data_IF_108945718982
#
_entry.id   IF_108945718982
#
_cell.length_a   1.000
_cell.length_b   1.000
_cell.length_c   1.000
_cell.angle_alpha   90.00
_cell.angle_beta   90.00
_cell.angle_gamma   90.00
#
_symmetry.space_group_name_H-M   'P 1'
#
loop_
_entity.id
_entity.type
_entity.pdbx_description
1 polymer ?
#
# COMPACT_ATOMS: atom_id res chain seq x y z
N UNK A 1 -2.88 23.11 -44.72
CA UNK A 1 -2.99 22.04 -43.27
C UNK A 1 -1.37 22.72 -42.90
N UNK A 2 -1.65 23.59 -41.36
CA UNK A 2 -0.18 24.00 -40.76
C UNK A 2 0.55 22.51 -40.35
N UNK A 3 1.80 22.87 -40.97
CA UNK A 3 2.83 21.71 -40.20
C UNK A 3 2.82 22.44 -38.53
N UNK A 4 2.26 21.59 -37.57
CA UNK A 4 2.94 21.67 -36.34
C UNK A 4 3.78 21.13 -36.06
N UNK A 5 4.78 21.66 -35.81
CA UNK A 5 6.23 21.38 -35.46
C UNK A 5 5.75 20.98 -33.95
N UNK A 6 5.59 19.91 -33.70
CA UNK A 6 5.76 19.31 -31.95
C UNK A 6 7.52 19.31 -31.99
N UNK A 7 7.85 20.16 -30.70
CA UNK A 7 9.30 20.28 -29.93
C UNK A 7 9.00 19.19 -28.91
N UNK A 8 9.89 18.75 -28.65
CA UNK A 8 10.32 17.64 -27.38
C UNK A 8 9.69 18.26 -25.93
N UNK A 9 8.85 19.46 -26.06
CA UNK A 9 8.59 19.98 -24.96
C UNK A 9 6.72 19.67 -24.68
N UNK A 10 6.49 19.30 -25.62
CA UNK A 10 4.86 18.95 -25.91
C UNK A 10 4.44 17.39 -25.73
N UNK A 11 3.59 16.99 -25.04
CA UNK A 11 2.54 16.25 -24.36
C UNK A 11 1.27 16.02 -25.44
N UNK A 12 0.89 14.95 -26.23
CA UNK A 12 -0.45 15.27 -26.90
C UNK A 12 -1.19 13.90 -25.85
N UNK A 13 -1.92 13.17 -25.19
CA UNK A 13 -2.72 12.43 -24.95
C UNK A 13 -4.09 11.95 -25.87
N UNK A 14 -4.69 10.83 -25.77
CA UNK A 14 -6.39 10.90 -26.26
C UNK A 14 -6.89 9.53 -25.95
N UNK A 15 -8.23 9.98 -25.01
CA UNK A 15 -8.62 8.68 -24.83
C UNK A 15 -10.06 8.74 -25.15
N UNK A 16 -10.28 7.30 -25.37
CA UNK A 16 -11.60 6.99 -26.22
C UNK A 16 -12.08 6.11 -24.99
N UNK A 17 -13.87 7.12 -25.03
CA UNK A 17 -14.61 6.50 -24.17
C UNK A 17 -16.15 5.93 -24.47
N UNK A 18 -16.44 4.71 -24.09
CA UNK A 18 -17.57 4.70 -24.46
C UNK A 18 -18.74 5.73 -24.16
N UNK A 19 -19.92 6.41 -24.74
CA UNK A 19 -20.62 7.10 -24.36
C UNK A 19 -21.95 6.64 -23.22
N UNK A 20 -21.33 7.46 -22.36
CA UNK A 20 -22.39 6.73 -20.55
C UNK A 20 -24.08 7.10 -20.81
N UNK A 21 -24.60 7.57 -21.81
CA UNK A 21 -25.80 7.37 -22.33
C UNK A 21 -26.58 6.43 -23.18
N UNK A 22 -27.10 5.27 -22.70
CA UNK A 22 -28.33 4.23 -23.43
C UNK A 22 -27.90 4.02 -24.31
N UNK A 23 -28.52 3.90 -25.38
CA UNK A 23 -28.38 2.74 -26.87
C UNK A 23 -27.58 3.40 -27.71
N UNK A 24 -27.43 4.08 -27.81
CA UNK A 24 -26.29 5.21 -28.77
C UNK A 24 -25.02 4.54 -28.99
N UNK A 25 -24.69 3.51 -30.07
CA UNK A 25 -23.04 3.36 -30.33
C UNK A 25 -22.46 4.51 -30.73
N UNK A 26 -21.82 4.75 -29.51
CA UNK A 26 -20.69 6.10 -30.01
C UNK A 26 -19.52 6.48 -28.72
N UNK A 27 -18.40 7.00 -29.58
CA UNK A 27 -17.29 7.04 -28.67
C UNK A 27 -17.16 8.44 -28.07
N UNK A 28 -16.93 8.92 -27.28
CA UNK A 28 -15.96 10.37 -26.85
C UNK A 28 -14.62 10.49 -27.06
N UNK A 29 -14.18 10.85 -27.57
CA UNK A 29 -12.63 11.12 -28.23
C UNK A 29 -12.68 12.61 -27.37
N UNK A 30 -11.67 12.43 -26.42
CA UNK A 30 -11.20 13.13 -24.98
C UNK A 30 -9.32 13.54 -25.41
N UNK A 31 -9.00 15.14 -25.56
CA UNK A 31 -7.38 15.11 -26.30
C UNK A 31 -7.47 16.11 -25.10
N UNK A 32 -6.06 15.63 -24.74
CA UNK A 32 -5.14 16.92 -24.09
C UNK A 32 -3.67 16.96 -24.68
N UNK A 33 -3.48 18.48 -24.37
CA UNK A 33 -2.64 18.69 -25.23
C UNK A 33 -1.77 19.43 -24.07
N UNK A 34 -0.32 19.26 -23.60
CA UNK A 34 0.00 20.03 -22.65
C UNK A 34 1.38 20.61 -23.12
N UNK A 35 1.96 21.65 -22.89
CA UNK A 35 3.45 22.02 -22.84
C UNK A 35 4.23 21.98 -21.91
N UNK A 36 5.26 21.31 -21.66
CA UNK A 36 5.87 21.46 -20.20
C UNK A 36 7.40 22.49 -20.26
N UNK A 37 7.39 22.90 -19.58
CA UNK A 37 8.63 23.42 -19.15
C UNK A 37 9.78 22.92 -18.72
N UNK A 38 10.98 23.25 -19.67
CA UNK A 38 12.10 22.63 -19.08
C UNK A 38 13.09 22.35 -18.17
N UNK A 39 12.02 23.47 -17.14
CA UNK A 39 12.53 23.47 -15.69
C UNK A 39 12.42 22.44 -15.03
N UNK A 40 13.49 21.95 -14.34
CA UNK A 40 13.22 20.93 -13.16
C UNK A 40 12.94 21.33 -12.00
N UNK A 41 11.81 20.67 -11.77
CA UNK A 41 10.69 21.31 -10.37
C UNK A 41 11.13 20.25 -9.61
N UNK A 42 11.47 20.11 -8.70
CA UNK A 42 11.65 19.29 -7.70
C UNK A 42 10.01 18.71 -6.95
N UNK A 43 9.83 18.02 -7.63
CA UNK A 43 8.42 17.11 -7.47
C UNK A 43 8.62 16.10 -5.95
N UNK A 44 8.07 16.37 -4.87
CA UNK A 44 7.53 15.65 -3.90
C UNK A 44 6.56 14.35 -4.48
N UNK A 45 6.59 13.13 -4.31
CA UNK A 45 5.50 12.39 -4.66
C UNK A 45 4.92 12.13 -3.13
N UNK A 46 3.81 12.88 -2.96
CA UNK A 46 3.26 12.98 -1.35
C UNK A 46 1.54 12.36 -1.93
N UNK A 47 1.21 11.41 -1.01
CA UNK A 47 0.47 10.90 -1.08
C UNK A 47 -0.19 10.73 0.63
N UNK A 48 -1.66 10.60 1.07
CA UNK A 48 -2.60 10.60 -0.03
C UNK A 48 -2.77 12.34 -0.92
N UNK A 49 -2.73 12.12 -2.46
CA UNK A 49 -3.30 13.16 -3.40
C UNK A 49 -4.52 12.84 -3.95
N UNK A 50 -4.90 13.95 -4.74
CA UNK A 50 -6.06 14.40 -5.90
C UNK A 50 -5.91 12.81 -6.82
N UNK A 51 -5.05 12.09 -7.30
CA UNK A 51 -4.82 11.21 -7.82
C UNK A 51 -5.18 9.73 -7.22
N UNK A 52 -3.97 9.39 -5.91
CA UNK A 52 -4.47 8.74 -5.25
C UNK A 52 -5.85 8.44 -5.02
N UNK A 53 -6.53 9.72 -4.42
CA UNK A 53 -8.17 9.51 -3.90
C UNK A 53 -9.19 8.65 -5.42
N UNK A 54 -8.63 8.78 -6.16
CA UNK A 54 -9.45 8.51 -7.40
C UNK A 54 -9.26 6.77 -7.40
N UNK A 55 -8.01 6.04 -7.00
CA UNK A 55 -7.38 4.50 -7.14
C UNK A 55 -7.34 4.06 -5.90
N UNK A 56 -6.88 5.06 -4.89
CA UNK A 56 -7.38 4.23 -3.53
C UNK A 56 -5.00 4.56 -3.66
N UNK A 57 -4.98 4.46 -2.28
CA UNK A 57 -3.59 4.97 -1.82
C UNK A 57 -2.68 3.50 -2.12
N UNK A 58 -3.31 2.26 -2.07
CA UNK A 58 -2.41 1.06 -2.42
C UNK A 58 -2.34 1.02 -3.91
N UNK A 59 -3.02 1.40 -4.37
CA UNK A 59 -2.83 1.20 -6.25
C UNK A 59 -1.46 2.20 -6.33
N UNK A 60 -1.68 3.77 -5.89
CA UNK A 60 -1.16 4.38 -6.04
C UNK A 60 0.64 4.46 -5.73
N UNK A 61 0.73 3.64 -4.51
CA UNK A 61 2.08 3.48 -3.81
C UNK A 61 2.73 2.58 -5.27
N UNK A 62 2.06 1.29 -5.47
CA UNK A 62 2.55 0.38 -6.30
C UNK A 62 2.80 1.19 -7.55
N UNK A 63 2.19 2.18 -7.91
CA UNK A 63 2.01 2.75 -9.29
C UNK A 63 3.40 3.18 -9.11
N UNK A 64 3.89 4.16 -8.01
CA UNK A 64 5.16 4.57 -7.37
C UNK A 64 6.30 3.66 -7.42
N UNK A 65 6.09 2.82 -6.78
CA UNK A 65 7.24 1.58 -6.66
C UNK A 65 7.31 1.31 -8.33
N UNK A 66 6.63 0.63 -9.22
CA UNK A 66 6.39 0.27 -10.60
C UNK A 66 7.67 1.84 -11.55
N UNK A 67 7.21 2.96 -10.98
CA UNK A 67 7.96 4.00 -11.77
C UNK A 67 9.20 3.95 -11.62
N UNK A 68 9.84 4.07 -9.97
CA UNK A 68 10.92 3.79 -9.91
C UNK A 68 11.92 2.69 -10.12
N UNK A 69 11.27 1.60 -10.62
CA UNK A 69 11.84 0.51 -11.38
C UNK A 69 12.15 -0.79 -10.31
N UNK A 70 11.47 -0.83 -9.26
CA UNK A 70 11.24 -2.00 -8.41
C UNK A 70 10.11 -2.71 -9.20
N UNK A 71 10.36 -3.92 -8.80
CA UNK A 71 9.63 -5.68 -9.18
C UNK A 71 8.38 -5.18 -8.31
N UNK A 72 6.94 -5.09 -9.09
CA UNK A 72 5.63 -5.15 -8.48
C UNK A 72 5.55 -5.81 -9.47
N UNK A 73 4.31 -7.02 -9.46
CA UNK A 73 3.67 -8.10 -9.72
C UNK A 73 2.30 -7.10 -10.25
N UNK A 74 2.23 -7.73 -12.00
CA UNK A 74 1.51 -7.07 -12.60
C UNK A 74 -0.14 -6.86 -11.77
N UNK A 75 -0.41 -5.98 -11.99
CA UNK A 75 -1.59 -5.01 -11.13
C UNK A 75 -2.15 -4.75 -12.51
N UNK A 76 -4.21 -5.11 -11.96
CA UNK A 76 -4.85 -4.28 -12.99
C UNK A 76 -5.73 -3.42 -12.11
N UNK A 77 -5.68 -1.95 -12.02
CA UNK A 77 -6.28 -1.44 -11.74
C UNK A 77 -7.76 -1.11 -11.53
N UNK A 78 -9.34 -1.40 -11.14
CA UNK A 78 -10.66 -1.26 -11.82
C UNK A 78 -10.98 -0.30 -10.84
N UNK A 79 -11.43 0.79 -11.23
CA UNK A 79 -12.29 2.09 -10.57
C UNK A 79 -13.18 2.74 -11.51
N UNK A 80 -14.29 2.91 -10.87
CA UNK A 80 -15.47 3.65 -11.43
C UNK A 80 -15.31 4.86 -12.27
N UNK A 81 -14.21 5.74 -11.63
CA UNK A 81 -14.01 6.86 -12.49
C UNK A 81 -13.07 7.34 -13.41
N UNK A 82 -12.24 6.06 -13.42
CA UNK A 82 -11.04 5.71 -14.24
C UNK A 82 -11.15 4.19 -15.29
N UNK A 83 -10.16 4.48 -16.81
CA UNK A 83 -11.03 3.50 -17.15
C UNK A 83 -9.73 2.83 -16.47
N UNK A 84 -10.29 1.10 -16.67
CA UNK A 84 -9.13 0.11 -15.92
C UNK A 84 -7.87 0.12 -16.92
N UNK A 85 -6.69 -0.08 -16.12
CA UNK A 85 -5.40 0.03 -16.54
C UNK A 85 -4.45 -1.08 -15.84
N UNK A 86 -3.44 -1.68 -16.23
CA UNK A 86 -2.20 -2.45 -15.87
C UNK A 86 -1.29 -2.00 -16.01
N UNK A 87 -0.61 -2.18 -14.91
CA UNK A 87 1.01 -1.96 -14.77
C UNK A 87 1.97 -3.13 -14.18
N UNK A 88 3.28 -3.37 -14.12
CA UNK A 88 3.84 -3.87 -13.06
C UNK A 88 4.42 -5.27 -14.16
N UNK A 89 5.04 -6.29 -13.81
CA UNK A 89 5.78 -7.55 -14.28
C UNK A 89 4.93 -8.63 -14.63
N UNK A 90 5.26 -9.29 -14.98
CA UNK A 90 4.59 -11.19 -15.13
C UNK A 90 5.61 -11.54 -13.99
N UNK A 91 5.14 -12.41 -13.24
CA UNK A 91 5.61 -13.14 -11.99
C UNK A 91 5.41 -14.58 -12.26
N UNK A 92 4.79 -14.88 -13.96
CA UNK A 92 4.69 -16.29 -14.62
C UNK A 92 3.75 -17.04 -13.39
N UNK A 93 2.83 -15.95 -12.72
CA UNK A 93 1.54 -16.95 -12.15
C UNK A 93 0.45 -16.82 -12.66
N UNK A 94 -0.53 -17.93 -12.72
CA UNK A 94 -1.99 -17.27 -13.09
C UNK A 94 -2.67 -17.23 -11.97
N UNK A 95 -2.16 -17.17 -10.68
CA UNK A 95 -3.40 -16.83 -9.53
C UNK A 95 -3.16 -15.41 -9.21
N UNK A 96 -4.22 -15.03 -9.13
CA UNK A 96 -4.48 -13.41 -8.81
C UNK A 96 -5.16 -13.21 -7.67
N UNK A 97 -4.60 -12.18 -7.01
CA UNK A 97 -5.33 -11.91 -5.49
C UNK A 97 -6.05 -10.26 -5.86
N UNK A 98 -7.21 -10.23 -5.47
CA UNK A 98 -8.16 -9.18 -5.13
C UNK A 98 -8.20 -8.32 -4.07
N UNK A 99 -8.31 -7.44 -4.12
CA UNK A 99 -7.51 -6.58 -3.03
C UNK A 99 -8.66 -4.99 -3.11
N UNK A 100 -9.37 -4.94 -2.21
CA UNK A 100 -9.97 -3.89 -1.90
C UNK A 100 -9.50 -2.39 -2.35
N UNK A 101 -9.50 -1.21 -2.34
CA UNK A 101 -8.85 -0.37 -1.78
C UNK A 101 -9.78 0.72 -1.49
N UNK A 102 -10.13 0.75 -0.13
CA UNK A 102 -10.88 2.30 0.35
C UNK A 102 -10.58 3.85 -0.34
N UNK A 103 -11.22 4.69 -0.28
CA UNK A 103 -10.67 5.67 -0.25
C UNK A 103 -10.04 5.99 1.51
N UNK A 104 -10.29 5.48 2.24
CA UNK A 104 -9.86 5.92 3.67
C UNK A 104 -9.05 4.86 4.20
N UNK A 105 -8.14 4.55 4.28
CA UNK A 105 -7.32 3.57 4.22
C UNK A 105 -7.95 2.56 6.20
N UNK A 106 -8.68 1.76 6.07
CA UNK A 106 -9.06 0.74 7.29
C UNK A 106 -8.13 -0.59 7.55
N UNK A 107 -6.98 -1.04 7.77
CA UNK A 107 -6.13 -2.02 8.08
C UNK A 107 -6.78 -2.94 8.16
N UNK A 108 -6.84 -4.32 7.41
CA UNK A 108 -7.07 -5.43 7.85
C UNK A 108 -8.85 -5.64 8.08
N UNK A 109 -9.70 -5.05 7.37
CA UNK A 109 -10.94 -4.51 7.39
C UNK A 109 -11.84 -4.77 5.84
N UNK A 110 -11.11 -4.69 4.93
CA UNK A 110 -11.53 -5.35 3.52
C UNK A 110 -11.28 -6.09 2.80
N UNK A 111 -12.08 -6.53 1.98
CA UNK A 111 -11.51 -8.24 1.42
C UNK A 111 -10.06 -8.31 0.21
N UNK A 112 -9.41 -9.32 0.76
CA UNK A 112 -8.14 -9.56 0.17
C UNK A 112 -8.55 -10.92 0.05
N UNK A 113 -8.22 -11.37 -1.65
CA UNK A 113 -8.17 -13.24 -1.62
C UNK A 113 -8.03 -13.40 -2.92
N UNK A 114 -7.75 -14.79 -3.23
CA UNK A 114 -7.10 -14.95 -4.32
C UNK A 114 -8.36 -16.21 -4.69
N UNK A 115 -9.69 -15.41 -5.01
CA UNK A 115 -11.03 -16.29 -5.47
C UNK A 115 -11.81 -14.89 -6.34
N UNK A 116 -11.65 -15.37 -7.82
CA UNK A 116 -12.46 -14.72 -8.33
C UNK A 116 -13.80 -13.99 -8.28
N UNK A 117 -14.22 -13.01 -8.46
CA UNK A 117 -15.20 -12.44 -8.45
C UNK A 117 -15.48 -11.39 -9.15
N UNK A 118 -16.87 -10.99 -9.08
CA UNK A 118 -17.07 -9.76 -9.91
C UNK A 118 -16.88 -8.26 -9.63
N UNK A 119 -15.79 -7.80 -9.70
CA UNK A 119 -15.43 -6.17 -9.19
C UNK A 119 -16.42 -5.27 -8.49
N UNK A 120 -17.17 -5.15 -9.34
CA UNK A 120 -18.24 -4.50 -8.84
C UNK A 120 -19.25 -4.68 -8.03
N UNK A 121 -19.46 -5.80 -8.55
CA UNK A 121 -20.61 -6.20 -7.02
C UNK A 121 -19.96 -6.42 -5.64
N UNK A 122 -18.48 -6.81 -5.47
CA UNK A 122 -17.89 -6.60 -4.61
C UNK A 122 -17.73 -4.93 -3.97
N UNK A 123 -17.18 -4.35 -4.77
CA UNK A 123 -16.92 -2.42 -4.20
C UNK A 123 -18.77 -2.27 -3.47
N UNK A 124 -19.86 -3.27 -4.64
CA UNK A 124 -21.42 -2.67 -3.45
C UNK A 124 -20.78 -3.37 -2.18
N UNK A 125 -20.43 -4.56 -2.01
CA UNK A 125 -20.38 -5.16 -0.99
C UNK A 125 -19.38 -4.92 0.04
N UNK A 126 -18.41 -4.54 -0.46
CA UNK A 126 -17.62 -3.97 0.70
C UNK A 126 -17.85 -2.61 1.17
N UNK A 127 -18.66 -1.60 0.57
CA UNK A 127 -19.27 -0.58 0.50
C UNK A 127 -20.68 -0.51 1.90
N UNK A 128 -20.83 -1.49 1.81
CA UNK A 128 -22.30 -2.10 3.07
C UNK A 128 -21.83 -2.63 4.19
N UNK A 129 -20.43 -2.40 4.16
CA UNK A 129 -19.94 -3.35 6.11
C UNK A 129 -19.80 -1.96 6.74
N UNK A 130 -19.43 -0.44 5.65
CA UNK A 130 -19.44 0.40 6.63
C UNK A 130 -20.37 1.20 7.79
N UNK A 131 -20.50 1.68 8.56
CA UNK A 131 -21.40 2.39 9.34
C UNK A 131 -21.68 3.66 8.49
N UNK A 132 -21.17 3.76 7.54
CA UNK A 132 -21.48 5.26 6.72
C UNK A 132 -21.04 4.83 5.40
N UNK A 133 -21.57 5.96 4.72
CA UNK A 133 -21.49 6.13 3.09
C UNK A 133 -19.68 5.72 2.97
N UNK A 134 -19.00 4.43 2.73
CA UNK A 134 -17.21 4.34 2.83
C UNK A 134 -17.61 4.13 1.19
N UNK A 135 -17.00 4.78 0.61
CA UNK A 135 -16.23 5.27 -1.13
C UNK A 135 -15.26 4.09 -1.05
N UNK A 136 -15.55 3.16 -1.72
CA UNK A 136 -14.02 2.23 -2.34
C UNK A 136 -13.77 2.94 -3.54
N UNK A 137 -12.40 3.25 -3.46
CA UNK A 137 -11.83 3.45 -4.73
C UNK A 137 -11.38 3.11 -5.86
N UNK A 138 -11.01 1.85 -5.77
CA UNK A 138 -10.51 0.64 -6.64
C UNK A 138 -10.79 -0.81 -6.01
N UNK A 139 -10.46 -1.67 -7.21
CA UNK A 139 -10.40 -3.49 -6.75
C UNK A 139 -9.19 -3.17 -7.67
N UNK A 140 -7.64 -4.01 -6.75
CA UNK A 140 -6.85 -4.10 -7.60
C UNK A 140 -6.99 -5.74 -7.97
N UNK A 141 -6.48 -6.63 -9.15
CA UNK A 141 -6.22 -7.58 -9.73
C UNK A 141 -4.92 -7.64 -9.72
N UNK A 142 -3.75 -8.55 -8.59
CA UNK A 142 -3.15 -8.33 -8.70
C UNK A 142 -2.21 -9.81 -9.14
N UNK A 143 -1.45 -10.08 -9.87
CA UNK A 143 -0.60 -11.37 -10.06
C UNK A 143 -0.20 -11.82 -8.80
N UNK A 144 -0.33 -13.29 -8.15
CA UNK A 144 0.67 -13.82 -7.19
C UNK A 144 2.38 -13.74 -7.41
N UNK A 145 2.58 -14.40 -6.40
CA UNK A 145 4.17 -14.24 -6.53
C UNK A 145 4.49 -15.35 -6.04
N UNK A 146 5.26 -16.57 -5.99
CA UNK A 146 5.44 -17.55 -5.34
C UNK A 146 6.04 -17.29 -4.31
N UNK A 147 6.01 -17.14 -3.08
CA UNK A 147 6.34 -16.92 -1.51
C UNK A 147 7.19 -17.86 -1.26
N UNK A 148 8.78 -17.58 -1.00
CA UNK A 148 9.59 -18.43 -0.36
C UNK A 148 10.01 -18.02 1.02
N UNK A 149 9.49 -16.43 1.01
CA UNK A 149 9.56 -15.74 2.34
C UNK A 149 8.64 -14.61 1.80
N UNK A 150 8.31 -13.64 2.61
CA UNK A 150 7.31 -12.35 2.86
C UNK A 150 7.30 -11.98 4.09
N UNK A 151 6.76 -10.84 3.73
CA UNK A 151 6.87 -9.72 5.46
C UNK A 151 7.19 -8.68 5.07
N UNK A 152 7.47 -7.53 5.80
CA UNK A 152 6.84 -5.65 5.85
C UNK A 152 8.94 -5.36 6.17
N UNK A 153 8.76 -4.18 5.47
CA UNK A 153 10.03 -3.56 5.90
C UNK A 153 9.57 -1.89 6.19
N UNK A 154 10.34 -1.44 7.05
CA UNK A 154 10.28 0.13 7.60
C UNK A 154 11.75 0.85 6.83
N UNK A 155 11.48 1.34 5.91
CA UNK A 155 13.12 1.75 5.42
C UNK A 155 12.82 3.82 6.01
N UNK A 156 13.79 4.23 6.36
CA UNK A 156 14.60 5.06 7.70
C UNK A 156 15.47 6.02 6.04
N UNK A 157 15.44 7.51 6.96
CA UNK A 157 16.18 8.09 6.76
C UNK A 157 17.50 7.57 6.32
N UNK A 158 18.51 6.84 7.20
CA UNK A 158 19.43 5.95 7.45
C UNK A 158 19.52 4.85 7.38
N UNK A 159 20.13 3.54 7.74
CA UNK A 159 20.12 2.21 8.15
C UNK A 159 19.56 1.75 9.65
N UNK A 160 20.31 3.31 10.63
CA UNK A 160 19.85 2.99 11.98
C UNK A 160 18.33 2.36 11.89
N UNK A 161 17.61 2.94 11.33
CA UNK A 161 15.74 3.46 11.45
C UNK A 161 15.46 2.65 10.51
N UNK A 162 15.88 1.43 9.95
CA UNK A 162 15.44 0.19 9.59
C UNK A 162 14.62 -0.81 10.44
N UNK A 163 13.99 -1.31 9.89
CA UNK A 163 13.14 -2.04 10.28
C UNK A 163 12.76 -2.97 9.47
N UNK A 164 13.26 -4.69 9.50
CA UNK A 164 12.89 -5.70 8.65
C UNK A 164 12.35 -6.97 9.45
N UNK A 165 10.83 -6.91 8.79
CA UNK A 165 10.54 -8.21 9.74
C UNK A 165 10.18 -9.42 8.27
N UNK A 166 10.09 -10.62 8.69
CA UNK A 166 9.31 -11.48 8.02
C UNK A 166 9.23 -13.05 8.06
N UNK A 167 9.01 -13.46 7.34
CA UNK A 167 8.60 -14.99 7.62
C UNK A 167 8.63 -15.80 6.25
N UNK A 168 8.92 -17.37 6.29
CA UNK A 168 8.72 -18.21 5.36
C UNK A 168 7.39 -18.48 4.75
N UNK A 169 7.36 -18.42 3.35
CA UNK A 169 6.13 -18.97 2.67
C UNK A 169 5.26 -17.51 2.87
N UNK A 170 3.78 -17.67 2.82
CA UNK A 170 3.06 -17.12 2.36
C UNK A 170 2.74 -15.90 3.51
N UNK A 171 2.71 -14.53 3.69
CA UNK A 171 2.98 -13.34 4.46
C UNK A 171 1.31 -13.71 5.60
N UNK A 172 0.12 -13.99 4.96
CA UNK A 172 -1.20 -13.82 5.38
C UNK A 172 -1.31 -13.95 7.11
N UNK A 173 -0.39 -14.77 7.73
CA UNK A 173 -0.27 -15.59 8.88
C UNK A 173 0.49 -13.88 9.44
N UNK A 174 1.73 -13.77 9.09
CA UNK A 174 2.68 -12.61 9.54
C UNK A 174 1.81 -11.26 9.83
N UNK A 175 1.07 -11.28 8.81
CA UNK A 175 -0.60 -9.84 8.90
C UNK A 175 -0.96 -10.15 10.50
N UNK A 176 -1.44 -11.17 10.43
CA UNK A 176 -2.63 -11.24 11.46
C UNK A 176 -1.86 -11.83 12.97
N UNK A 177 -0.45 -11.69 13.12
CA UNK A 177 -0.10 -11.65 14.30
C UNK A 177 0.94 -13.40 14.82
N UNK A 178 0.88 -13.91 13.66
CA UNK A 178 1.88 -15.53 13.65
C UNK A 178 3.38 -14.85 13.34
N UNK A 179 4.53 -14.58 14.01
CA UNK A 179 5.29 -13.95 14.26
C UNK A 179 6.64 -15.57 14.58
N UNK A 180 7.11 -15.45 13.63
CA UNK A 180 8.77 -16.14 13.67
C UNK A 180 9.28 -15.58 12.64
N UNK A 181 10.42 -14.97 13.54
CA UNK A 181 11.63 -14.28 12.65
C UNK A 181 12.74 -15.25 12.16
N UNK A 182 12.76 -15.48 10.84
CA UNK A 182 13.65 -16.57 10.16
C UNK A 182 14.28 -16.41 8.85
N UNK A 183 14.12 -15.10 8.77
CA UNK A 183 14.92 -14.76 7.33
C UNK A 183 16.37 -15.26 7.32
N UNK A 184 16.59 -15.60 6.14
CA UNK A 184 18.12 -16.29 6.07
C UNK A 184 18.75 -14.89 5.58
N UNK A 185 20.41 -15.20 5.26
CA UNK A 185 21.42 -13.94 5.67
C UNK A 185 21.21 -13.54 3.64
N UNK A 186 21.03 -14.28 2.47
CA UNK A 186 20.36 -14.25 1.18
C UNK A 186 19.50 -12.92 1.26
N UNK A 187 18.24 -13.35 1.83
CA UNK A 187 17.18 -12.84 1.39
C UNK A 187 17.34 -11.21 2.11
N UNK A 188 18.09 -11.24 3.35
CA UNK A 188 18.42 -9.74 4.16
C UNK A 188 19.26 -8.88 3.62
N UNK A 189 20.26 -9.74 2.95
CA UNK A 189 21.03 -9.07 1.46
C UNK A 189 20.53 -8.58 0.64
N UNK A 190 19.34 -9.22 0.00
CA UNK A 190 18.82 -8.73 -0.90
C UNK A 190 17.40 -7.30 -0.63
N UNK A 191 16.94 -7.97 0.73
CA UNK A 191 16.35 -6.54 0.77
C UNK A 191 17.19 -5.15 1.14
N UNK A 192 18.06 -5.58 1.89
CA UNK A 192 19.01 -4.19 2.07
C UNK A 192 19.35 -3.59 0.75
N UNK A 193 19.83 -4.12 -0.32
CA UNK A 193 19.83 -4.10 -1.79
C UNK A 193 18.48 -2.88 -1.83
N UNK A 194 17.40 -3.17 -1.56
CA UNK A 194 16.13 -2.75 -2.34
C UNK A 194 16.12 -1.81 -1.52
N UNK A 195 16.07 -1.69 -0.09
CA UNK A 195 15.68 -0.70 1.01
C UNK A 195 16.96 0.44 0.52
N UNK A 196 18.35 0.47 -0.10
CA UNK A 196 19.14 1.43 -0.32
C UNK A 196 18.61 2.37 -1.66
N UNK A 197 17.80 1.45 -2.48
CA UNK A 197 17.66 1.76 -4.22
C UNK A 197 16.08 2.81 -3.48
N UNK A 198 15.30 2.28 -2.31
CA UNK A 198 14.58 3.15 -1.91
C UNK A 198 15.07 4.33 -1.72
N UNK A 199 15.78 4.27 0.00
CA UNK A 199 16.59 5.64 0.20
C UNK A 199 16.95 6.40 -0.88
N UNK A 200 18.03 5.93 -2.10
CA UNK A 200 18.08 7.09 -3.05
C UNK A 200 17.14 7.96 -3.44
N UNK A 201 15.80 7.41 -3.40
CA UNK A 201 14.80 8.36 -3.40
C UNK A 201 13.96 8.94 -2.33
N UNK A 202 14.85 8.84 -0.66
CA UNK A 202 13.98 9.69 -0.08
C UNK A 202 13.85 11.35 -0.25
N UNK A 203 14.31 12.09 -0.76
CA UNK A 203 13.89 13.22 -1.17
C UNK A 203 12.85 13.41 -1.76
N UNK A 204 12.12 12.49 -2.63
CA UNK A 204 11.10 12.32 -3.44
C UNK A 204 9.97 11.03 -2.09
N UNK A 205 10.64 10.68 -1.81
CA UNK A 205 9.57 9.80 -0.86
C UNK A 205 9.58 10.11 0.57
N UNK A 206 10.17 10.36 0.97
CA UNK A 206 10.69 10.67 2.51
C UNK A 206 10.55 9.04 3.15
N UNK A 207 10.24 8.83 4.40
CA UNK A 207 9.95 7.25 5.06
C UNK A 207 9.14 6.57 4.34
N UNK A 208 9.27 5.29 4.21
CA UNK A 208 8.29 4.19 3.86
C UNK A 208 8.11 3.22 4.42
N UNK A 209 6.71 2.60 3.97
CA UNK A 209 6.91 0.65 4.21
C UNK A 209 6.73 -0.02 2.92
N UNK A 210 6.80 -0.84 3.15
CA UNK A 210 6.95 -2.00 1.99
C UNK A 210 6.05 -3.41 2.42
N UNK A 211 5.30 -3.49 1.74
CA UNK A 211 5.32 -5.45 1.66
C UNK A 211 5.99 -6.11 1.00
N UNK A 212 6.82 -6.94 1.20
CA UNK A 212 7.84 -7.75 -0.02
C UNK A 212 7.20 -8.93 0.11
N UNK A 213 7.47 -9.28 -0.88
CA UNK A 213 7.51 -11.19 -0.87
C UNK A 213 9.35 -11.63 -2.27
N UNK A 214 9.69 -12.58 -1.34
CA UNK A 214 10.79 -13.25 -2.23
C UNK A 214 10.69 -14.43 -2.89
N UNK A 215 10.41 -14.44 -4.29
CA UNK A 215 10.39 -15.85 -4.87
C UNK A 215 11.69 -16.62 -5.38
N UNK A 216 12.85 -16.73 -4.37
CA UNK A 216 14.01 -17.48 -4.59
C UNK A 216 14.97 -16.83 -5.86
N UNK A 217 14.37 -15.67 -6.11
CA UNK A 217 15.45 -14.86 -7.41
C UNK A 217 15.38 -13.24 -6.91
N UNK A 218 14.12 -12.83 -6.35
CA UNK A 218 14.04 -11.20 -6.76
C UNK A 218 13.18 -10.73 -5.53
N UNK A 219 13.17 -10.04 -5.10
CA UNK A 219 12.57 -8.92 -4.21
C UNK A 219 11.02 -8.07 -5.11
N UNK A 220 9.99 -8.80 -4.83
CA UNK A 220 8.53 -8.05 -5.52
C UNK A 220 7.92 -6.94 -4.12
N UNK A 221 7.77 -6.05 -4.57
CA UNK A 221 6.93 -4.69 -3.35
C UNK A 221 5.01 -5.29 -4.08
N UNK A 222 5.08 -5.54 -3.02
CA UNK A 222 3.32 -6.33 -3.08
C UNK A 222 2.36 -5.30 -2.19
N UNK A 223 3.64 -3.89 -1.75
CA UNK A 223 2.56 -2.85 -1.26
C UNK A 223 3.73 -1.75 -0.81
N UNK A 224 3.34 -0.16 -1.17
CA UNK A 224 4.39 0.75 -0.83
C UNK A 224 3.31 1.90 -0.40
N UNK A 225 3.55 2.35 1.09
CA UNK A 225 3.37 3.45 2.00
C UNK A 225 4.11 4.07 2.05
N UNK A 226 3.34 5.70 2.40
CA UNK A 226 4.11 6.64 3.07
C UNK A 226 4.43 6.28 4.67
N UNK A 227 4.95 6.64 5.39
CA UNK A 227 5.15 6.86 6.76
C UNK A 227 5.64 8.00 7.14
N UNK A 228 4.81 8.87 8.29
CA UNK A 228 5.33 10.31 8.59
C UNK A 228 6.27 9.97 10.10
N UNK A 229 6.34 8.56 10.79
CA UNK A 229 7.23 8.70 11.91
C UNK A 229 7.95 7.16 11.68
N UNK A 230 8.86 6.94 12.06
CA UNK A 230 9.46 5.71 12.45
C UNK A 230 10.13 6.14 13.79
N UNK A 231 9.74 4.59 14.49
CA UNK A 231 10.51 4.22 15.61
C UNK A 231 11.21 3.09 16.04
N UNK A 232 11.75 2.84 17.28
CA UNK A 232 12.97 1.93 17.01
C UNK A 232 12.13 0.37 17.77
N UNK A 233 12.56 -0.17 17.09
CA UNK A 233 12.18 -1.66 17.18
C UNK A 233 11.02 -2.27 18.30
N UNK A 234 10.85 -1.90 18.54
CA UNK A 234 9.63 -2.11 19.65
C UNK A 234 8.42 -0.82 20.02
N UNK A 235 8.86 0.03 19.93
CA UNK A 235 8.13 1.46 19.83
C UNK A 235 6.70 1.24 18.44
N UNK A 236 5.47 1.28 18.26
CA UNK A 236 4.57 1.90 17.32
C UNK A 236 4.65 3.05 16.78
N UNK A 237 4.00 3.99 18.01
CA UNK A 237 4.10 5.44 18.05
C UNK A 237 4.42 6.13 19.18
N UNK A 238 5.17 6.92 18.78
CA UNK A 238 5.70 7.85 19.69
C UNK A 238 4.72 8.65 20.12
N UNK A 239 5.11 8.76 21.88
CA UNK A 239 4.38 9.77 22.85
C UNK A 239 4.42 10.14 24.16
N UNK A 240 3.91 10.77 24.95
CA UNK A 240 4.21 11.17 26.63
C UNK A 240 2.63 10.80 26.67
N UNK A 241 2.36 9.56 27.57
CA UNK A 241 1.46 9.31 28.04
C UNK A 241 1.36 8.90 29.30
N UNK A 242 0.45 9.05 30.31
CA UNK A 242 -0.01 8.87 31.42
C UNK A 242 0.42 7.66 32.26
N UNK A 243 -0.42 6.78 31.31
CA UNK A 243 -0.51 5.26 31.27
C UNK A 243 -0.33 4.60 30.05
N UNK A 244 -0.40 3.25 29.91
CA UNK A 244 -0.96 2.06 28.76
C UNK A 244 -2.05 0.89 29.29
N UNK A 245 -2.84 1.05 28.22
CA UNK A 245 -3.75 -0.16 28.32
C UNK A 245 -3.16 -1.21 27.30
N UNK A 246 -3.32 -2.50 28.10
CA UNK A 246 -3.01 -3.67 27.51
C UNK A 246 -4.22 -4.25 26.41
N UNK A 247 -3.63 -4.36 25.66
CA UNK A 247 -4.29 -5.07 23.97
C UNK A 247 -3.79 -6.37 23.37
N UNK A 248 -4.41 -7.34 23.45
CA UNK A 248 -3.55 -8.80 22.61
C UNK A 248 -4.16 -9.00 21.62
N UNK A 249 -3.03 -9.32 20.89
CA UNK A 249 -2.92 -9.85 19.43
C UNK A 249 -4.16 -10.59 19.27
N UNK A 250 -4.09 -11.62 20.31
CA UNK A 250 -4.76 -12.98 19.78
C UNK A 250 -6.37 -11.99 20.43
N UNK A 251 -6.67 -11.12 20.57
CA UNK A 251 -8.29 -10.77 20.41
C UNK A 251 -8.71 -10.14 19.48
N UNK A 252 -8.08 -9.94 18.57
CA UNK A 252 -7.92 -9.58 16.83
C UNK A 252 -8.12 -7.91 16.88
N UNK A 253 -8.02 -7.38 15.74
CA UNK A 253 -8.26 -6.00 15.32
C UNK A 253 -9.27 -5.31 15.76
N UNK A 254 -10.07 -6.37 15.63
CA UNK A 254 -11.68 -5.37 16.29
C UNK A 254 -11.65 -4.83 17.55
N UNK A 255 -11.23 -5.71 18.41
CA UNK A 255 -11.16 -5.48 19.97
C UNK A 255 -10.36 -4.43 19.80
N UNK A 256 -8.66 -3.92 19.33
CA UNK A 256 -8.33 -3.25 19.09
C UNK A 256 -8.72 -2.10 18.72
N UNK A 257 -9.62 -1.99 17.40
CA UNK A 257 -10.20 -0.42 17.10
C UNK A 257 -11.35 -0.20 18.10
N UNK A 258 -12.02 -1.23 19.19
CA UNK A 258 -12.97 -0.78 20.00
C UNK A 258 -12.50 -0.43 21.08
N UNK A 259 -11.66 -0.51 21.60
CA UNK A 259 -10.42 0.03 22.67
C UNK A 259 -9.93 1.48 22.25
N UNK A 260 -9.41 1.54 21.11
CA UNK A 260 -9.13 2.50 20.95
C UNK A 260 -10.35 4.13 21.41
N UNK A 261 -11.66 3.34 20.02
CA UNK A 261 -12.37 4.13 20.24
C UNK A 261 -13.25 4.82 22.02
N UNK A 262 -12.60 3.76 22.63
CA UNK A 262 -12.56 4.52 24.14
C UNK A 262 -11.77 5.12 25.18
N UNK A 263 -10.47 4.73 24.45
CA UNK A 263 -9.32 5.27 25.28
C UNK A 263 -9.02 6.62 25.59
N UNK A 264 -8.63 7.12 26.92
CA UNK A 264 -8.65 7.93 27.41
C UNK A 264 -7.46 8.85 26.58
N UNK A 265 -7.33 10.44 26.77
CA UNK A 265 -6.88 11.23 25.93
C UNK A 265 -5.18 11.13 26.41
N UNK A 266 -5.02 10.93 27.42
CA UNK A 266 -3.78 10.55 28.27
C UNK A 266 -3.23 9.08 28.21
N UNK A 267 -3.53 8.30 27.67
CA UNK A 267 -3.56 6.79 27.53
C UNK A 267 -2.85 6.17 26.36
N UNK A 268 -1.60 5.46 26.32
CA UNK A 268 -1.62 4.97 24.62
C UNK A 268 -1.91 3.43 25.07
N UNK A 269 -1.30 2.78 24.11
CA UNK A 269 -1.49 0.77 23.93
C UNK A 269 0.00 0.22 24.23
N UNK A 270 -0.13 -0.74 25.14
CA UNK A 270 1.16 -1.61 24.91
C UNK A 270 -0.05 -2.65 24.66
N UNK A 271 0.58 -3.08 22.95
CA UNK A 271 0.37 -4.08 22.32
C UNK A 271 1.12 -5.54 22.94
N UNK A 272 0.02 -6.93 23.39
CA UNK A 272 1.01 -8.28 23.46
C UNK A 272 0.79 -9.00 22.83
N UNK A 273 1.95 -9.50 22.33
CA UNK A 273 1.73 -10.61 21.47
C UNK A 273 2.88 -10.82 20.07
N UNK A 274 3.18 -11.68 19.44
CA UNK A 274 4.08 -12.06 18.51
C UNK A 274 3.52 -11.28 17.14
N UNK A 275 4.15 -9.88 17.34
CA UNK A 275 3.55 -9.65 15.77
C UNK A 275 4.46 -8.59 15.25
N UNK A 276 4.27 -8.06 13.82
CA UNK A 276 5.72 -6.88 13.68
C UNK A 276 4.86 -5.58 13.84
N UNK A 277 5.66 -4.82 13.89
CA UNK A 277 5.43 -3.17 13.66
C UNK A 277 5.22 -3.13 12.29
N UNK A 278 5.27 -3.56 11.74
CA UNK A 278 4.61 -3.82 10.13
C UNK A 278 3.13 -4.17 9.72
N UNK A 279 3.09 -4.64 10.70
CA UNK A 279 1.35 -5.09 11.58
C UNK A 279 0.66 -4.33 10.71
N UNK A 280 -0.71 -5.00 10.50
CA UNK A 280 -2.09 -4.52 10.35
C UNK A 280 -2.37 -3.71 12.00
N UNK A 281 -1.78 -4.25 12.52
CA UNK A 281 -1.84 -3.56 14.39
C UNK A 281 -1.20 -2.67 14.52
N UNK A 282 0.08 -2.11 14.06
CA UNK A 282 0.98 -1.04 13.94
C UNK A 282 0.16 0.03 13.12
N UNK A 283 -0.58 -0.50 12.35
CA UNK A 283 -0.90 0.13 11.01
C UNK A 283 -2.18 1.04 11.27
N UNK A 284 -3.32 0.56 12.42
CA UNK A 284 -4.19 1.07 13.32
C UNK A 284 -3.68 2.00 14.25
N UNK A 285 -2.94 1.98 15.13
CA UNK A 285 -2.28 2.32 15.82
C UNK A 285 -1.42 3.61 15.52
N UNK A 286 -1.04 3.55 14.11
CA UNK A 286 -0.07 4.59 13.62
C UNK A 286 -1.23 5.49 13.15
N UNK A 287 -2.44 4.89 12.38
CA UNK A 287 -3.41 5.79 11.70
C UNK A 287 -4.05 6.56 12.51
N UNK A 288 -4.31 6.23 13.66
CA UNK A 288 -4.87 6.61 15.08
C UNK A 288 -4.09 7.79 16.02
N UNK A 289 -2.98 7.68 15.62
CA UNK A 289 -1.53 7.93 16.31
C UNK A 289 -1.81 7.69 18.01
N UNK A 290 -1.95 7.07 18.37
CA UNK A 290 -2.24 6.56 19.62
C UNK A 290 -0.34 6.12 20.30
N UNK A 291 -0.08 6.71 21.07
CA UNK A 291 1.30 6.07 21.61
C UNK A 291 1.43 4.90 21.83
N UNK A 292 2.23 3.89 21.33
CA UNK A 292 2.05 2.56 21.59
C UNK A 292 3.49 1.90 21.75
N UNK A 293 3.91 0.79 22.19
CA UNK A 293 4.93 -0.30 21.80
C UNK A 293 4.22 -1.59 21.87
N UNK A 294 4.99 -2.81 21.12
CA UNK A 294 4.94 -4.20 21.75
C UNK A 294 5.69 -4.81 22.54
N UNK A 295 5.03 -5.30 23.00
CA UNK A 295 5.48 -6.43 24.62
C UNK A 295 5.19 -7.53 23.79
N UNK A 296 6.49 -8.48 23.31
CA UNK A 296 6.57 -9.72 23.03
C UNK A 296 6.55 -10.93 23.90
N UNK A 297 6.26 -11.53 23.63
CA UNK A 297 5.53 -12.77 24.78
C UNK A 297 5.94 -14.14 23.83
#
# INVERSE_FOLDING_TARGET
MRNINFEDNYRVEFSIHPMREGIKRGHNIIWEFEEFSKEEIEVKMEWPNKFSQFIGDKAYGLIVADYLGFNVPQTTVIARNVAPFTFGKDTGIYERWIRTVPIVKEPGKYFTGDKWCDPFELMVQEERKGEKDINIASLLSQKGVEALYSGGAIIGNNESEDLIEGVKGKGDDFMTGEYEENLSDEVIGKLKEVMNKFRSHNKLLGTVSIEWVYDGKEIWIVQLNQIRNVSDGTVIVEGNVSSYEKSYVSEGLESLRDKIKTLNKDTGIELIGNVGISSHFGDVLRQNKIPSFITRI
#
